data_IF_558228803969
#
_entry.id   IF_558228803969
#
_cell.length_a   1.000
_cell.length_b   1.000
_cell.length_c   1.000
_cell.angle_alpha   90.00
_cell.angle_beta   90.00
_cell.angle_gamma   90.00
#
_symmetry.space_group_name_H-M   'P 1'
#
loop_
_entity.id
_entity.type
_entity.pdbx_description
1 polymer ?
#
# COMPACT_ATOMS: atom_id res chain seq x y z
N UNK A 1 -19.50 -47.70 -33.09
CA UNK A 1 -18.36 -46.65 -32.89
C UNK A 1 -18.34 -45.13 -32.44
N UNK A 2 -19.26 -45.18 -31.68
CA UNK A 2 -20.30 -43.35 -31.69
C UNK A 2 -20.34 -43.47 -29.81
N UNK A 3 -19.68 -44.19 -29.11
CA UNK A 3 -20.09 -43.64 -27.83
C UNK A 3 -18.56 -43.21 -27.04
N UNK A 4 -17.62 -43.33 -27.28
CA UNK A 4 -16.44 -43.34 -27.19
C UNK A 4 -16.24 -41.46 -27.57
N UNK A 5 -16.66 -41.04 -28.28
CA UNK A 5 -16.43 -39.72 -29.25
C UNK A 5 -17.32 -39.04 -28.08
N UNK A 6 -18.59 -39.54 -27.59
CA UNK A 6 -19.66 -38.61 -26.61
C UNK A 6 -18.63 -38.16 -25.30
N UNK A 7 -18.11 -38.95 -24.69
CA UNK A 7 -17.88 -38.87 -23.18
C UNK A 7 -16.11 -38.28 -23.68
N UNK A 8 -15.68 -38.74 -24.43
CA UNK A 8 -14.29 -37.09 -24.73
C UNK A 8 -14.76 -35.58 -24.80
N UNK A 9 -15.65 -35.80 -25.43
CA UNK A 9 -16.14 -34.09 -26.22
C UNK A 9 -16.91 -33.63 -24.74
N UNK A 10 -18.01 -34.26 -23.36
CA UNK A 10 -18.48 -33.74 -22.28
C UNK A 10 -17.49 -33.58 -21.97
N UNK A 11 -15.89 -34.51 -21.18
CA UNK A 11 -15.11 -34.43 -20.89
C UNK A 11 -13.80 -33.00 -20.70
N UNK A 12 -13.80 -32.73 -22.26
CA UNK A 12 -12.99 -31.45 -23.03
C UNK A 12 -14.32 -30.48 -22.10
N UNK A 13 -15.28 -30.15 -22.44
CA UNK A 13 -16.46 -29.27 -22.41
C UNK A 13 -16.33 -28.87 -21.21
N UNK A 14 -16.28 -29.97 -19.79
CA UNK A 14 -16.25 -29.85 -18.51
C UNK A 14 -15.00 -29.01 -18.24
N UNK A 15 -14.03 -29.51 -18.70
CA UNK A 15 -12.10 -29.31 -18.32
C UNK A 15 -12.54 -27.74 -18.72
N UNK A 16 -12.74 -27.19 -19.81
CA UNK A 16 -12.69 -25.81 -20.44
C UNK A 16 -13.40 -24.83 -19.75
N UNK A 17 -14.84 -25.34 -18.65
CA UNK A 17 -15.28 -24.32 -18.11
C UNK A 17 -14.81 -24.56 -16.62
N UNK A 18 -14.33 -25.03 -16.22
CA UNK A 18 -13.65 -25.36 -14.91
C UNK A 18 -12.65 -24.36 -14.85
N UNK A 19 -11.45 -24.02 -15.94
CA UNK A 19 -10.52 -23.45 -16.65
C UNK A 19 -10.76 -21.70 -16.33
N UNK A 20 -12.15 -21.29 -16.18
CA UNK A 20 -12.54 -20.14 -16.67
C UNK A 20 -12.99 -19.27 -15.49
N UNK A 21 -13.03 -19.64 -14.12
CA UNK A 21 -13.34 -19.19 -13.19
C UNK A 21 -12.29 -18.27 -12.33
N UNK A 22 -11.25 -17.47 -12.78
CA UNK A 22 -10.41 -17.13 -11.87
C UNK A 22 -11.03 -15.67 -11.29
N UNK A 23 -12.22 -16.06 -10.24
CA UNK A 23 -12.42 -14.99 -9.15
C UNK A 23 -11.06 -14.18 -9.20
N UNK A 24 -11.11 -13.41 -9.12
CA UNK A 24 -10.38 -12.14 -9.14
C UNK A 24 -10.69 -11.51 -7.49
N UNK A 25 -10.37 -12.19 -6.64
CA UNK A 25 -10.49 -12.08 -5.31
C UNK A 25 -10.02 -10.22 -4.99
N UNK A 26 -11.72 -9.88 -5.04
CA UNK A 26 -11.47 -8.51 -5.28
C UNK A 26 -10.91 -7.92 -3.19
N UNK A 27 -9.76 -7.77 -3.01
CA UNK A 27 -9.16 -7.36 -2.02
C UNK A 27 -9.76 -6.16 -1.30
N UNK A 28 -10.76 -6.32 -0.74
CA UNK A 28 -11.00 -5.00 0.23
C UNK A 28 -9.79 -4.26 1.40
N UNK A 29 -9.05 -5.21 0.79
CA UNK A 29 -7.40 -4.27 1.69
C UNK A 29 -6.62 -3.18 0.79
N UNK A 30 -7.01 -2.21 1.72
CA UNK A 30 -6.82 -1.07 1.37
C UNK A 30 -5.27 -0.87 0.59
N UNK A 31 -4.24 -0.51 -0.28
CA UNK A 31 -3.65 0.12 -0.75
C UNK A 31 -3.00 0.74 0.56
N UNK A 32 -1.55 0.94 1.07
CA UNK A 32 -1.06 1.75 1.57
C UNK A 32 0.18 1.92 1.20
N UNK A 33 0.74 3.91 1.19
CA UNK A 33 1.64 4.21 0.70
C UNK A 33 2.49 4.99 1.29
N UNK A 34 3.78 4.19 2.37
CA UNK A 34 4.38 5.09 2.92
C UNK A 34 5.39 6.09 2.87
N UNK A 35 5.41 7.28 2.98
CA UNK A 35 6.78 7.94 2.23
C UNK A 35 7.02 8.48 3.54
N UNK A 36 8.46 8.69 3.27
CA UNK A 36 9.48 8.85 4.37
C UNK A 36 10.22 10.14 3.97
N UNK A 37 10.63 11.18 4.67
CA UNK A 37 11.19 12.22 4.65
C UNK A 37 12.57 11.90 5.03
N UNK A 38 13.70 12.44 4.38
CA UNK A 38 15.21 12.25 4.51
C UNK A 38 15.27 14.10 5.36
N UNK A 39 15.69 13.70 6.42
CA UNK A 39 16.53 14.86 7.36
C UNK A 39 15.50 15.73 7.29
N UNK A 40 14.14 15.34 7.31
CA UNK A 40 13.06 16.57 7.65
C UNK A 40 13.02 17.17 9.04
N UNK A 41 13.24 18.21 9.75
CA UNK A 41 12.77 18.67 11.53
C UNK A 41 10.99 18.50 11.24
N UNK A 42 10.57 18.65 12.50
CA UNK A 42 9.47 19.24 12.73
C UNK A 42 8.88 20.02 12.07
N UNK A 43 9.20 20.84 12.72
CA UNK A 43 9.02 22.38 11.95
C UNK A 43 9.41 22.78 10.81
N UNK A 44 9.93 21.98 9.82
CA UNK A 44 10.04 22.34 8.38
C UNK A 44 9.16 22.08 7.18
N UNK A 45 7.78 22.16 7.91
CA UNK A 45 6.94 22.34 6.79
C UNK A 45 5.78 23.33 6.85
N UNK A 46 4.85 23.96 5.99
CA UNK A 46 4.21 25.04 6.67
C UNK A 46 2.98 25.05 7.46
N UNK A 47 2.26 23.95 7.73
CA UNK A 47 1.62 22.99 8.44
C UNK A 47 1.57 23.13 9.71
N UNK A 48 2.89 23.28 10.17
CA UNK A 48 3.53 23.17 11.31
C UNK A 48 4.35 24.74 11.68
N UNK A 49 3.62 25.96 10.95
CA UNK A 49 4.17 27.02 10.89
C UNK A 49 5.63 27.83 10.63
N UNK A 50 6.12 26.93 9.82
CA UNK A 50 7.79 27.20 9.21
C UNK A 50 7.53 28.20 8.52
N UNK A 51 8.46 29.53 8.86
CA UNK A 51 8.30 31.23 8.59
C UNK A 51 8.41 31.34 7.13
N UNK A 52 9.32 30.54 6.30
CA UNK A 52 9.55 30.76 4.67
C UNK A 52 9.55 29.85 4.03
N UNK A 53 9.27 27.98 4.56
CA UNK A 53 8.94 27.22 3.78
C UNK A 53 7.70 26.89 3.19
N UNK A 54 7.13 27.07 2.00
CA UNK A 54 6.23 26.78 1.41
C UNK A 54 5.93 25.28 1.07
N UNK A 55 5.04 24.45 1.81
CA UNK A 55 4.54 23.33 1.30
C UNK A 55 2.82 22.65 1.25
N UNK A 56 2.51 23.79 -0.13
CA UNK A 56 1.34 23.54 -0.28
C UNK A 56 0.60 21.90 -0.31
N UNK A 57 1.44 20.55 -0.69
CA UNK A 57 0.68 19.79 -0.61
C UNK A 57 0.84 18.60 0.62
N UNK A 58 2.01 19.51 1.84
CA UNK A 58 1.68 18.09 2.65
C UNK A 58 0.63 19.30 3.73
N UNK A 59 0.79 20.54 3.12
CA UNK A 59 -0.20 21.33 4.64
C UNK A 59 -1.92 21.09 3.95
N UNK A 60 -2.32 20.56 2.45
CA UNK A 60 -3.42 19.96 1.80
C UNK A 60 -3.79 18.96 2.55
N UNK A 61 -2.42 17.83 2.45
CA UNK A 61 -2.75 16.47 3.33
C UNK A 61 -3.28 16.52 4.85
N UNK A 62 -2.34 17.74 5.79
CA UNK A 62 -2.24 17.74 6.97
C UNK A 62 -4.10 18.86 7.36
N UNK A 63 -4.44 19.47 6.39
CA UNK A 63 -5.57 19.86 6.43
C UNK A 63 -6.99 18.56 6.07
N UNK A 64 -6.69 17.66 5.44
CA UNK A 64 -7.86 16.77 5.00
C UNK A 64 -7.43 15.80 5.17
N UNK A 65 -6.48 15.29 5.78
CA UNK A 65 -6.07 14.00 6.86
C UNK A 65 -5.95 13.95 8.14
N UNK A 66 -5.07 13.07 8.77
CA UNK A 66 -4.95 13.00 10.15
C UNK A 66 -3.16 13.49 10.56
N UNK A 67 -3.02 14.19 11.59
CA UNK A 67 -1.52 14.86 11.77
C UNK A 67 -1.42 14.14 13.00
N UNK A 68 -0.27 13.42 13.41
CA UNK A 68 -0.06 12.88 14.87
C UNK A 68 1.12 13.83 15.37
N UNK A 69 0.74 14.54 16.17
CA UNK A 69 1.71 15.59 17.27
C UNK A 69 2.76 14.93 17.50
N UNK A 70 2.56 13.75 17.98
CA UNK A 70 3.54 13.24 19.05
C UNK A 70 4.20 11.83 18.33
N UNK A 71 4.14 11.48 16.92
CA UNK A 71 4.84 10.59 16.17
C UNK A 71 6.28 10.54 16.03
N UNK A 72 6.86 9.76 16.62
CA UNK A 72 8.58 9.67 16.77
C UNK A 72 9.20 8.76 15.96
N UNK A 73 10.17 9.02 15.50
CA UNK A 73 10.91 7.75 14.97
C UNK A 73 11.46 6.78 15.20
N UNK A 74 12.21 6.13 15.04
CA UNK A 74 12.38 4.89 16.28
C UNK A 74 13.86 5.22 16.53
N UNK A 75 14.85 5.60 15.73
CA UNK A 75 16.11 6.09 15.93
C UNK A 75 16.62 7.93 15.59
N UNK A 76 17.53 8.51 16.18
CA UNK A 76 17.83 9.96 15.95
C UNK A 76 18.52 10.42 14.73
N UNK A 77 18.58 8.91 13.73
CA UNK A 77 19.01 8.67 12.43
C UNK A 77 18.18 8.17 11.61
N UNK A 78 19.11 7.88 10.26
CA UNK A 78 17.88 7.15 8.94
C UNK A 78 18.42 5.76 8.40
N UNK A 79 18.88 5.17 8.89
CA UNK A 79 19.31 4.12 8.65
C UNK A 79 18.85 3.01 9.52
N UNK A 80 18.60 3.43 11.14
CA UNK A 80 17.98 2.35 11.87
C UNK A 80 16.26 2.76 11.69
N UNK A 81 15.59 3.92 11.52
CA UNK A 81 14.46 4.39 11.59
C UNK A 81 13.70 4.02 10.16
N UNK A 82 14.60 4.11 9.50
CA UNK A 82 14.35 3.00 7.78
C UNK A 82 14.28 1.76 8.11
N UNK A 83 15.33 0.71 8.83
CA UNK A 83 15.10 -0.35 8.93
C UNK A 83 14.13 -0.72 10.21
N UNK A 84 13.58 -0.27 11.05
CA UNK A 84 12.44 0.00 11.69
C UNK A 84 11.01 -0.05 10.97
N UNK A 85 10.90 0.38 10.18
CA UNK A 85 9.99 1.01 9.00
C UNK A 85 9.36 -0.35 8.16
N UNK A 86 10.67 -0.97 7.65
CA UNK A 86 10.73 -1.79 7.22
C UNK A 86 10.31 -3.05 7.60
N UNK A 87 10.71 -3.86 9.24
CA UNK A 87 11.19 -4.55 9.96
C UNK A 87 9.75 -4.83 10.46
N UNK A 88 9.04 -3.26 10.88
CA UNK A 88 8.33 -3.46 12.04
C UNK A 88 8.39 -3.75 13.48
N UNK A 89 10.09 -3.40 13.90
CA UNK A 89 10.66 -3.53 14.88
C UNK A 89 11.11 -2.39 15.18
N UNK A 90 11.35 -2.10 16.89
CA UNK A 90 12.07 -0.79 17.21
C UNK A 90 13.23 -1.28 17.17
#
# INVERSE_FOLDING_TARGET
MNRLNGLTALATTLYLFCCGISFAANSDKPNIILVMADDQGWGDTGYNGHPFVNTPALDTMAKDGFVFDRFYAAAPVCSPTRASVMTGRT
#
